data_IF_808196082220
#
_entry.id   IF_808196082220
#
_cell.length_a   1.000
_cell.length_b   1.000
_cell.length_c   1.000
_cell.angle_alpha   90.00
_cell.angle_beta   90.00
_cell.angle_gamma   90.00
#
_symmetry.space_group_name_H-M   'P 1'
#
loop_
_entity.id
_entity.type
_entity.pdbx_description
1 polymer ?
#
# COMPACT_ATOMS: atom_id res chain seq x y z
N UNK A 1 -11.51 -11.12 2.02
CA UNK A 1 -11.45 -12.09 1.31
C UNK A 1 -12.07 -12.28 -0.12
N UNK A 2 -13.44 -11.89 -0.27
CA UNK A 2 -14.07 -11.76 -1.67
C UNK A 2 -13.26 -11.30 -2.71
N UNK A 3 -12.82 -9.59 -2.03
CA UNK A 3 -12.06 -8.39 -3.33
C UNK A 3 -11.44 -9.19 -3.70
N UNK A 4 -10.08 -9.74 -2.40
CA UNK A 4 -8.94 -10.44 -3.33
C UNK A 4 -9.55 -11.41 -4.55
N UNK A 5 -10.01 -12.41 -4.06
CA UNK A 5 -10.15 -13.75 -5.06
C UNK A 5 -10.78 -13.17 -6.47
N UNK A 6 -11.92 -12.03 -6.55
CA UNK A 6 -12.31 -11.77 -7.60
C UNK A 6 -11.15 -10.83 -8.37
N UNK A 7 -10.05 -10.41 -7.47
CA UNK A 7 -9.54 -9.33 -8.41
C UNK A 7 -8.73 -10.36 -8.77
N UNK A 8 -7.56 -11.03 -8.00
CA UNK A 8 -6.83 -12.97 -8.71
C UNK A 8 -7.33 -13.08 -10.24
N UNK A 9 -9.05 -13.55 -10.09
CA UNK A 9 -9.57 -13.95 -10.75
C UNK A 9 -9.60 -13.53 -12.42
N UNK A 10 -9.98 -11.93 -12.23
CA UNK A 10 -9.93 -10.70 -13.26
C UNK A 10 -8.56 -10.82 -13.86
N UNK A 11 -7.19 -10.84 -13.10
CA UNK A 11 -5.94 -10.64 -13.80
C UNK A 11 -5.21 -12.02 -14.98
N UNK A 12 -6.43 -12.62 -14.40
CA UNK A 12 -6.31 -13.99 -15.60
C UNK A 12 -6.17 -13.60 -17.26
N UNK A 13 -7.91 -12.61 -17.17
CA UNK A 13 -8.27 -11.99 -18.35
C UNK A 13 -7.88 -10.39 -18.82
N UNK A 14 -7.57 -9.93 -17.55
CA UNK A 14 -7.29 -8.11 -17.99
C UNK A 14 -5.68 -8.27 -17.22
N UNK A 15 -5.09 -7.34 -17.30
CA UNK A 15 -4.19 -6.24 -16.54
C UNK A 15 -4.53 -5.15 -16.44
N UNK A 16 -5.51 -4.72 -15.31
CA UNK A 16 -5.86 -3.46 -14.85
C UNK A 16 -5.42 -2.38 -13.67
N UNK A 17 -4.63 -1.63 -13.47
CA UNK A 17 -4.39 -0.58 -12.45
C UNK A 17 -5.17 -0.46 -11.67
N UNK A 18 -6.53 -0.33 -11.78
CA UNK A 18 -8.15 0.19 -11.21
C UNK A 18 -8.25 -1.17 -9.88
N UNK A 19 -8.01 -2.27 -11.05
CA UNK A 19 -8.35 -3.83 -9.92
C UNK A 19 -7.28 -3.66 -9.28
N UNK A 20 -5.78 -3.64 -9.77
CA UNK A 20 -4.61 -3.67 -8.96
C UNK A 20 -4.70 -2.45 -7.79
N UNK A 21 -5.32 -1.45 -8.02
CA UNK A 21 -5.55 -0.14 -6.65
C UNK A 21 -6.12 -0.93 -5.51
N UNK A 22 -7.23 -1.45 -6.19
CA UNK A 22 -8.62 -1.44 -4.63
C UNK A 22 -7.94 -3.07 -4.43
N UNK A 23 -6.93 -4.26 -4.85
CA UNK A 23 -6.49 -4.95 -4.52
C UNK A 23 -5.55 -4.69 -3.09
N UNK A 24 -4.74 -3.58 -3.72
CA UNK A 24 -3.97 -3.66 -2.69
C UNK A 24 -4.33 -2.55 -1.57
N UNK A 25 -5.66 -1.75 -1.50
CA UNK A 25 -6.14 -1.13 -0.46
C UNK A 25 -7.26 -2.44 0.19
N UNK A 26 -7.30 -3.58 -0.52
CA UNK A 26 -8.36 -4.63 0.27
C UNK A 26 -7.02 -5.55 1.10
N UNK A 27 -6.06 -5.39 0.20
CA UNK A 27 -4.85 -6.50 0.78
C UNK A 27 -4.15 -5.66 2.27
N UNK A 28 -3.92 -4.28 2.52
CA UNK A 28 -4.05 -3.03 3.32
C UNK A 28 -4.57 -3.96 4.92
N UNK A 29 -5.91 -3.99 4.54
CA UNK A 29 -6.68 -4.30 5.82
C UNK A 29 -6.92 -5.90 6.32
N UNK A 30 -6.70 -6.72 5.26
CA UNK A 30 -6.69 -7.98 5.41
C UNK A 30 -5.24 -8.95 6.10
N UNK A 31 -4.24 -8.42 5.56
CA UNK A 31 -2.94 -8.65 5.36
C UNK A 31 -1.92 -7.70 5.99
N UNK A 32 -1.76 -6.30 6.17
CA UNK A 32 -1.34 -5.25 6.86
C UNK A 32 -0.39 -4.63 5.68
N UNK A 33 0.90 -4.82 6.45
CA UNK A 33 2.28 -4.32 5.24
C UNK A 33 2.39 -5.56 4.20
N UNK A 34 2.67 -6.55 4.76
CA UNK A 34 2.85 -7.54 3.53
C UNK A 34 1.78 -7.30 2.69
N UNK A 35 0.41 -7.54 2.76
CA UNK A 35 -0.70 -6.74 1.77
C UNK A 35 -0.09 -5.82 1.13
N UNK A 36 0.22 -4.65 1.98
CA UNK A 36 0.49 -3.60 0.93
C UNK A 36 1.79 -3.87 -0.16
N UNK A 37 2.48 -4.29 0.59
CA UNK A 37 3.96 -4.79 -0.21
C UNK A 37 3.80 -5.78 -1.43
N UNK A 38 2.96 -6.84 -1.25
CA UNK A 38 2.23 -7.44 -2.41
C UNK A 38 1.48 -6.27 -3.71
N UNK A 39 0.69 -5.63 -3.06
CA UNK A 39 -0.30 -4.63 -3.75
C UNK A 39 1.12 -3.61 -4.76
N UNK A 40 1.39 -3.25 -3.90
CA UNK A 40 2.61 -2.29 -4.71
C UNK A 40 3.53 -3.40 -5.68
N UNK A 41 3.70 -4.16 -5.52
CA UNK A 41 4.93 -5.34 -6.72
C UNK A 41 4.00 -5.49 -7.68
N UNK A 42 2.65 -5.74 -7.79
CA UNK A 42 1.75 -5.89 -8.55
C UNK A 42 1.93 -4.86 -9.48
N UNK A 43 1.90 -3.52 -8.93
CA UNK A 43 1.33 -2.35 -9.21
C UNK A 43 2.75 -1.86 -10.43
N UNK A 44 3.86 -2.53 -9.26
CA UNK A 44 5.11 -1.84 -10.26
C UNK A 44 5.27 -2.64 -11.77
N UNK A 45 5.02 -4.44 -11.13
CA UNK A 45 4.84 -5.39 -12.27
C UNK A 45 4.19 -4.50 -13.10
N UNK A 46 3.00 -4.51 -13.38
CA UNK A 46 1.73 -3.88 -14.38
C UNK A 46 2.81 -2.70 -15.09
N UNK A 47 2.92 -1.79 -14.08
CA UNK A 47 3.60 -0.83 -15.14
C UNK A 47 4.89 -0.92 -15.72
N UNK A 48 5.44 -1.73 -15.40
CA UNK A 48 6.99 -2.06 -15.52
C UNK A 48 6.73 -2.46 -16.95
N UNK A 49 6.61 -3.71 -17.17
CA UNK A 49 5.86 -4.89 -18.02
C UNK A 49 4.99 -4.48 -19.12
N UNK A 50 4.18 -4.10 -18.55
CA UNK A 50 2.78 -3.85 -19.55
C UNK A 50 2.13 -2.60 -19.89
N UNK A 51 2.94 -1.77 -20.12
CA UNK A 51 2.60 0.11 -20.12
C UNK A 51 1.87 0.05 -21.15
N UNK A 52 2.61 -0.05 -22.44
CA UNK A 52 1.93 -0.47 -24.05
C UNK A 52 -0.14 -0.76 -23.93
N UNK A 53 -0.37 -1.89 -23.29
CA UNK A 53 -1.28 -2.75 -22.84
C UNK A 53 -2.15 -2.46 -21.55
N UNK A 54 -1.41 -2.04 -20.11
CA UNK A 54 -2.27 -2.09 -19.11
C UNK A 54 -3.43 -0.96 -18.84
N UNK A 55 -4.61 -1.56 -18.35
CA UNK A 55 -5.65 -0.85 -18.71
C UNK A 55 -5.70 0.16 -17.54
N UNK A 56 -6.16 1.56 -17.39
CA UNK A 56 -6.62 2.12 -18.54
C UNK A 56 -5.63 2.27 -19.87
N UNK A 57 -5.94 2.07 -21.00
CA UNK A 57 -5.46 1.91 -22.48
C UNK A 57 -5.12 3.47 -22.71
N UNK A 58 -3.89 3.73 -23.37
CA UNK A 58 -3.35 4.83 -23.74
C UNK A 58 -4.16 5.28 -24.61
N UNK A 59 -4.87 6.45 -25.46
CA UNK A 59 -5.33 7.08 -26.35
C UNK A 59 -4.75 7.48 -27.61
N UNK A 60 -4.13 6.83 -28.76
CA UNK A 60 -3.70 7.41 -29.68
C UNK A 60 -4.16 8.95 -30.02
N UNK A 61 -5.41 8.76 -29.97
CA UNK A 61 -6.00 9.96 -30.80
C UNK A 61 -6.08 11.52 -29.36
N UNK A 62 -5.67 10.83 -28.33
CA UNK A 62 -5.28 12.11 -27.13
C UNK A 62 -3.53 11.65 -26.89
N UNK A 63 -3.18 12.04 -28.18
CA UNK A 63 -1.31 11.95 -28.03
C UNK A 63 -1.02 11.57 -26.69
N UNK A 64 -1.59 9.66 -26.41
CA UNK A 64 -1.35 9.21 -25.28
C UNK A 64 -0.82 9.74 -24.01
N UNK A 65 -2.27 10.30 -23.62
CA UNK A 65 -2.46 10.89 -22.42
C UNK A 65 -2.27 9.87 -21.37
N UNK A 66 -1.26 9.71 -20.37
CA UNK A 66 -1.39 8.50 -18.94
C UNK A 66 -2.08 9.12 -17.92
N UNK A 67 -2.81 10.15 -17.91
CA UNK A 67 -3.68 11.10 -16.93
C UNK A 67 -4.48 10.06 -16.30
N UNK A 68 -5.10 9.24 -17.27
CA UNK A 68 -5.83 8.48 -16.15
C UNK A 68 -5.48 7.54 -15.58
N UNK A 69 -3.82 6.91 -16.03
CA UNK A 69 -2.99 5.82 -15.42
C UNK A 69 -2.43 6.38 -13.85
N UNK A 70 -2.05 7.82 -13.94
CA UNK A 70 -1.74 8.17 -13.23
C UNK A 70 -2.40 8.68 -11.63
N UNK A 71 -3.69 9.08 -11.91
CA UNK A 71 -4.98 9.38 -11.72
C UNK A 71 -5.59 8.17 -10.61
N UNK A 72 -5.18 7.03 -11.38
CA UNK A 72 -5.26 5.57 -10.73
C UNK A 72 -4.52 5.12 -9.70
N UNK A 73 -3.06 5.60 -9.52
CA UNK A 73 -2.15 5.31 -8.88
C UNK A 73 -2.38 6.45 -7.54
N UNK A 74 -2.63 7.83 -8.11
CA UNK A 74 -2.89 8.64 -6.93
C UNK A 74 -3.99 8.40 -5.82
N UNK A 75 -5.12 7.21 -6.00
CA UNK A 75 -6.01 6.90 -5.04
C UNK A 75 -5.65 6.09 -4.25
N UNK A 76 -4.03 5.81 -4.46
CA UNK A 76 -3.40 4.77 -3.28
C UNK A 76 -2.76 5.56 -2.40
N UNK A 77 -2.90 7.11 -2.54
CA UNK A 77 -2.42 8.38 -1.39
C UNK A 77 -4.33 8.47 -0.76
N UNK A 78 -5.39 7.94 -1.13
CA UNK A 78 -6.25 8.46 -0.31
C UNK A 78 -5.90 8.37 1.42
N UNK A 79 -6.40 9.24 2.09
CA UNK A 79 -5.94 9.50 3.10
C UNK A 79 -7.28 8.28 3.90
N UNK A 80 -8.35 8.56 3.68
CA UNK A 80 -9.02 7.14 4.67
C UNK A 80 -9.09 5.46 4.39
N UNK A 81 -8.95 5.40 3.30
CA UNK A 81 -8.56 3.67 2.54
C UNK A 81 -7.14 3.59 2.95
N UNK A 82 -6.63 4.01 2.44
CA UNK A 82 -4.82 3.64 1.95
C UNK A 82 -4.35 4.07 3.54
N UNK A 83 -4.06 5.70 3.60
CA UNK A 83 -3.12 5.86 4.78
C UNK A 83 -3.83 5.98 6.50
N UNK A 84 -5.45 5.81 6.26
CA UNK A 84 -5.79 5.33 7.42
C UNK A 84 -5.11 3.43 7.64
N UNK A 85 -5.86 3.39 6.51
CA UNK A 85 -5.47 1.22 6.67
C UNK A 85 -4.20 1.06 7.24
N UNK A 86 -3.03 1.87 6.16
CA UNK A 86 -1.42 1.47 6.76
C UNK A 86 -1.08 2.05 8.44
N UNK A 87 -2.19 3.12 8.83
CA UNK A 87 -1.63 4.15 10.36
C UNK A 87 -2.13 3.07 11.53
N UNK A 88 -3.36 1.74 10.85
CA UNK A 88 -4.08 1.19 11.99
C UNK A 88 -3.34 -0.56 11.99
N UNK A 89 -2.73 -0.59 10.86
CA UNK A 89 -2.14 -1.93 10.25
C UNK A 89 -0.93 -1.86 11.63
N UNK A 90 -0.86 -3.73 12.39
CA UNK A 90 -0.18 -3.73 13.21
C UNK A 90 1.14 -3.82 12.65
N UNK A 91 2.05 -3.20 13.44
CA UNK A 91 3.38 -3.27 13.29
C UNK A 91 3.84 -4.51 14.48
N UNK A 92 3.32 -4.99 15.18
CA UNK A 92 3.48 -5.91 16.10
C UNK A 92 1.83 -6.73 16.80
N UNK A 93 2.02 -7.73 16.67
CA UNK A 93 0.75 -8.66 17.56
C UNK A 93 1.29 -9.44 18.64
N UNK A 94 0.98 -9.06 19.60
CA UNK A 94 1.42 -10.15 20.56
C UNK A 94 0.43 -10.77 21.23
N UNK A 95 -0.03 -12.00 21.43
CA UNK A 95 -1.02 -12.74 21.81
C UNK A 95 -1.22 -12.88 23.54
N UNK A 96 -2.15 -12.00 23.73
CA UNK A 96 -2.40 -11.23 25.53
C UNK A 96 -2.23 -10.19 25.52
N UNK A 97 -1.50 -9.63 24.60
CA UNK A 97 -1.06 -8.28 25.24
C UNK A 97 -2.02 -7.16 24.12
N UNK A 98 -2.01 -7.43 22.70
CA UNK A 98 -2.87 -7.12 22.11
C UNK A 98 -1.86 -6.60 20.66
N UNK A 99 -2.59 -5.81 19.52
CA UNK A 99 -2.31 -5.85 18.32
C UNK A 99 -1.86 -3.83 18.64
N UNK A 100 -0.57 -3.69 17.88
CA UNK A 100 -0.42 -2.09 18.09
C UNK A 100 0.24 -1.93 16.51
N UNK A 101 -0.35 -0.31 15.89
CA UNK A 101 0.27 0.18 15.04
C UNK A 101 0.64 1.63 14.95
N UNK A 102 1.24 1.64 14.00
CA UNK A 102 1.88 3.38 13.92
C UNK A 102 0.96 4.61 15.10
N UNK A 103 -0.31 4.26 14.88
CA UNK A 103 -1.35 5.43 15.39
C UNK A 103 -0.99 4.77 16.96
N UNK A 104 -1.02 3.66 17.69
CA UNK A 104 -0.89 3.25 18.67
C UNK A 104 0.36 3.65 19.46
N UNK A 105 1.27 3.80 18.94
CA UNK A 105 2.77 3.91 19.51
C UNK A 105 2.68 5.77 19.14
N UNK A 106 2.15 6.40 18.61
CA UNK A 106 1.61 8.16 18.32
C UNK A 106 0.92 8.91 19.32
N UNK A 107 -0.30 7.58 19.55
CA UNK A 107 -0.91 7.94 20.70
C UNK A 107 0.11 7.89 22.48
N UNK A 108 0.51 6.65 22.18
CA UNK A 108 1.51 6.52 23.73
C UNK A 108 2.68 7.49 23.88
N UNK A 109 3.08 7.96 22.57
CA UNK A 109 4.19 9.10 22.02
C UNK A 109 3.41 10.58 22.91
N UNK A 110 2.18 10.85 22.68
CA UNK A 110 1.42 11.63 23.02
C UNK A 110 2.16 12.99 21.55
N UNK A 111 2.31 12.24 20.48
CA UNK A 111 1.81 13.10 19.11
C UNK A 111 0.53 12.95 18.86
N UNK A 112 -0.65 12.41 19.03
CA UNK A 112 -1.67 12.22 18.85
C UNK A 112 -2.46 12.21 20.25
N UNK A 113 -3.42 12.88 19.80
CA UNK A 113 -5.03 12.89 21.07
C UNK A 113 -6.32 11.66 20.93
N UNK A 114 -6.38 10.82 21.63
CA UNK A 114 -7.14 9.70 21.10
C UNK A 114 -8.42 10.29 20.72
N UNK A 115 -9.38 9.63 20.49
CA UNK A 115 -10.73 10.49 20.51
C UNK A 115 -11.42 10.22 21.75
N UNK A 116 -12.30 10.69 22.30
CA UNK A 116 -13.00 10.38 23.84
C UNK A 116 -13.60 9.62 23.55
N UNK A 117 -12.76 8.34 24.89
CA UNK A 117 -13.41 7.26 25.65
C UNK A 117 -12.47 5.74 24.06
N UNK A 118 -11.49 6.40 23.53
CA UNK A 118 -10.80 5.27 22.90
C UNK A 118 -10.06 4.85 23.65
N UNK A 119 -9.53 3.72 23.57
CA UNK A 119 -7.88 2.82 23.84
C UNK A 119 -6.90 4.05 23.62
N UNK A 120 -6.39 4.35 24.82
CA UNK A 120 -5.29 4.72 24.71
C UNK A 120 -3.69 3.95 25.42
N UNK A 121 -2.90 3.42 24.62
CA UNK A 121 -1.96 2.35 24.81
C UNK A 121 -1.05 3.06 25.45
N UNK A 122 -0.55 2.59 26.83
CA UNK A 122 0.97 3.25 27.22
C UNK A 122 2.15 2.54 26.44
N UNK A 123 3.18 3.53 26.73
CA UNK A 123 4.29 2.86 25.61
C UNK A 123 4.96 1.42 25.96
N UNK A 124 4.92 1.01 27.34
CA UNK A 124 5.64 -0.11 28.10
C UNK A 124 4.43 -1.32 27.31
N UNK A 125 3.52 -1.00 27.07
CA UNK A 125 2.20 -2.05 26.75
C UNK A 125 2.95 -2.75 25.03
N UNK A 126 3.48 -1.51 25.05
CA UNK A 126 3.58 -1.92 23.45
C UNK A 126 4.92 -2.34 23.30
N UNK A 127 5.82 -1.81 23.83
CA UNK A 127 7.49 -2.34 24.15
C UNK A 127 7.28 -3.93 24.91
N UNK A 128 6.05 -4.34 25.82
CA UNK A 128 6.44 -5.72 26.06
C UNK A 128 5.70 -6.72 25.10
N UNK A 129 4.40 -5.71 24.03
CA UNK A 129 4.26 -6.76 22.37
C UNK A 129 5.62 -6.66 21.87
N UNK A 130 6.19 -5.97 21.25
CA UNK A 130 7.64 -6.45 20.83
C UNK A 130 8.23 -7.46 21.68
N UNK A 131 8.61 -7.19 22.63
CA UNK A 131 9.27 -8.26 23.67
C UNK A 131 9.02 -9.61 23.23
N UNK A 132 7.79 -10.09 23.32
CA UNK A 132 7.06 -11.33 23.02
C UNK A 132 6.72 -11.59 21.72
N UNK A 133 6.87 -11.27 20.73
CA UNK A 133 6.70 -11.36 19.51
C UNK A 133 8.66 -12.11 18.70
N UNK A 134 8.63 -13.02 18.06
CA UNK A 134 9.80 -13.43 17.69
C UNK A 134 10.20 -12.50 16.80
N UNK A 135 11.53 -12.27 16.62
CA UNK A 135 12.66 -11.56 15.46
C UNK A 135 11.92 -12.09 14.63
N UNK A 136 12.08 -13.27 13.98
CA UNK A 136 11.64 -12.83 12.73
C UNK A 136 10.28 -12.66 12.05
N UNK A 137 9.28 -12.42 13.06
CA UNK A 137 7.76 -11.95 12.32
C UNK A 137 8.34 -10.17 12.67
N UNK A 138 8.66 -9.69 13.48
CA UNK A 138 9.30 -8.52 13.65
C UNK A 138 10.04 -8.02 12.02
N UNK A 139 10.97 -8.96 12.14
CA UNK A 139 12.00 -8.66 10.67
C UNK A 139 11.09 -9.22 9.49
N UNK A 140 9.83 -10.02 9.62
CA UNK A 140 9.35 -9.59 8.48
C UNK A 140 8.25 -8.41 8.16
N UNK A 141 7.72 -7.91 9.07
CA UNK A 141 7.05 -6.66 8.98
C UNK A 141 7.81 -5.58 8.48
N UNK A 142 9.16 -5.48 9.21
CA UNK A 142 10.58 -4.27 8.59
C UNK A 142 10.60 -4.68 7.54
N UNK A 143 10.82 -5.39 6.98
CA UNK A 143 11.02 -5.55 5.70
C UNK A 143 9.87 -5.54 4.66
N UNK A 144 8.94 -6.01 5.01
CA UNK A 144 7.40 -5.68 3.84
C UNK A 144 7.33 -4.06 4.53
N UNK A 145 7.40 -3.11 4.68
CA UNK A 145 7.90 -2.01 5.02
C UNK A 145 8.77 -1.26 4.54
N UNK A 146 10.04 -1.83 4.35
CA UNK A 146 11.31 -1.04 3.47
C UNK A 146 10.94 -1.63 1.78
N UNK A 147 10.47 -2.54 1.82
CA UNK A 147 10.68 -2.92 0.53
C UNK A 147 9.22 -2.07 -0.12
N UNK A 148 8.09 -1.95 0.67
CA UNK A 148 7.10 -0.76 0.01
C UNK A 148 7.37 0.22 -0.67
N UNK A 149 8.05 0.73 0.74
CA UNK A 149 9.34 2.42 0.30
C UNK A 149 9.94 2.23 -1.14
N UNK A 150 10.43 1.12 -1.05
CA UNK A 150 11.72 0.98 -2.42
C UNK A 150 10.67 1.09 -3.60
N UNK A 151 9.51 0.09 -3.59
CA UNK A 151 8.69 -0.06 -4.58
C UNK A 151 8.38 0.80 -5.10
N UNK A 152 7.82 1.92 -4.16
CA UNK A 152 6.79 3.47 -4.37
C UNK A 152 8.08 4.25 -4.85
N UNK A 153 8.91 4.22 -4.77
CA UNK A 153 10.00 5.18 -5.50
C UNK A 153 10.31 4.43 -6.87
N UNK A 154 10.27 2.91 -6.69
CA UNK A 154 10.03 2.54 -8.36
C UNK A 154 9.42 2.67 -9.38
N UNK A 155 8.30 2.64 -8.57
CA UNK A 155 7.16 3.34 -9.31
C UNK A 155 7.39 4.62 -10.06
N UNK A 156 7.24 5.38 -8.68
CA UNK A 156 7.58 6.67 -9.22
C UNK A 156 8.59 6.97 -10.31
N UNK A 157 9.85 6.50 -10.55
CA UNK A 157 10.61 6.48 -11.56
C UNK A 157 10.79 6.28 -12.64
N UNK A 158 9.46 4.60 -13.03
CA UNK A 158 8.63 4.38 -13.93
C UNK A 158 8.06 5.41 -14.38
N UNK A 159 7.12 6.08 -14.03
CA UNK A 159 5.93 7.12 -14.29
C UNK A 159 6.69 7.89 -15.25
N UNK A 160 8.35 8.96 -14.10
CA UNK A 160 8.44 10.11 -14.38
C UNK A 160 9.41 9.28 -15.97
N UNK A 161 9.88 8.10 -15.89
CA UNK A 161 10.28 7.95 -17.53
C UNK A 161 9.29 7.53 -18.46
N UNK A 162 7.97 7.20 -17.87
CA UNK A 162 6.95 7.09 -19.51
C UNK A 162 6.22 8.50 -19.87
N UNK A 163 5.89 9.34 -18.37
CA UNK A 163 5.48 10.98 -19.01
C UNK A 163 6.65 11.70 -19.30
N UNK A 164 8.22 11.45 -19.49
CA UNK A 164 8.98 12.62 -19.69
C UNK A 164 8.97 11.63 -21.30
N UNK A 165 8.71 10.66 -22.05
CA UNK A 165 8.84 10.04 -23.24
C UNK A 165 7.71 10.73 -24.22
N UNK A 166 6.62 11.03 -23.23
CA UNK A 166 5.52 11.69 -23.97
C UNK A 166 5.71 13.17 -24.20
N UNK A 167 5.92 13.54 -23.41
CA UNK A 167 6.87 15.52 -23.56
C UNK A 167 7.98 15.37 -24.38
N UNK A 168 8.02 15.41 -25.41
CA UNK A 168 9.03 15.79 -26.72
C UNK A 168 8.75 16.69 -27.36
N UNK A 169 9.10 17.98 -27.31
CA UNK A 169 9.05 18.96 -27.71
C UNK A 169 8.45 18.69 -29.43
N UNK A 170 7.71 19.35 -29.72
CA UNK A 170 7.47 19.81 -31.56
C UNK A 170 8.39 20.60 -31.95
#
# INVERSE_FOLDING_TARGET
MQVQREAIELFKRTKDLRIAAYLTQALIRTQGWNGFCDGLTLIHGLLAQYWESVYPLLDPDDDNDPTSRINTIVTLCDPEMTLDGLRFAPLVNARGIGSFGLRDWQIANKEITPPKGAPAPELNVIEAAFQQVEFSVLQATATAISQSRQLIANIEAVLLTQVGVGAAPI
#
